data_IF_991100066985
#
_entry.id   IF_991100066985
#
_cell.length_a   1.000
_cell.length_b   1.000
_cell.length_c   1.000
_cell.angle_alpha   90.00
_cell.angle_beta   90.00
_cell.angle_gamma   90.00
#
_symmetry.space_group_name_H-M   'P 1'
#
loop_
_entity.id
_entity.type
_entity.pdbx_description
1 polymer ?
#
# COMPACT_ATOMS: atom_id res chain seq x y z
N UNK A 1 13.26 -4.18 -4.38
CA UNK A 1 11.82 -6.11 -3.45
C UNK A 1 11.07 -5.16 -2.52
N UNK A 2 11.70 -4.25 -1.57
CA UNK A 2 10.50 -3.46 -1.01
C UNK A 2 9.55 -2.47 -1.29
N UNK A 3 10.18 -1.75 -2.22
CA UNK A 3 8.73 -0.91 -2.30
C UNK A 3 7.28 -1.08 -2.80
N UNK A 4 7.65 -1.92 -3.39
CA UNK A 4 6.48 -3.10 -4.15
C UNK A 4 5.28 -3.69 -3.26
N UNK A 5 6.08 -4.03 -2.61
CA UNK A 5 5.38 -4.80 -1.25
C UNK A 5 5.03 -3.62 -0.40
N UNK A 6 5.28 -2.54 -0.01
CA UNK A 6 4.68 -1.14 0.38
C UNK A 6 4.02 -0.42 -0.44
N UNK A 7 3.83 -0.31 -1.67
CA UNK A 7 2.77 -0.07 -2.50
C UNK A 7 1.46 -0.90 -2.52
N UNK A 8 1.80 -2.00 -2.80
CA UNK A 8 0.65 -3.34 -2.57
C UNK A 8 -0.15 -3.12 -0.98
N UNK A 9 0.78 -3.15 -0.18
CA UNK A 9 0.14 -3.18 1.68
C UNK A 9 -0.32 -1.64 1.42
N UNK A 10 -0.42 -0.33 0.64
CA UNK A 10 -0.86 0.82 0.92
C UNK A 10 -1.84 0.82 0.21
N UNK A 11 -2.31 0.17 -0.70
CA UNK A 11 -3.57 -0.08 -1.87
C UNK A 11 -4.48 -0.88 -0.95
N UNK A 12 -4.01 -2.26 -0.07
CA UNK A 12 -5.04 -3.00 0.26
C UNK A 12 -5.28 -2.48 1.77
N UNK A 13 -4.28 -1.34 2.34
CA UNK A 13 -4.92 -1.12 3.63
C UNK A 13 -5.90 0.11 3.27
N UNK A 14 -5.46 0.82 2.28
CA UNK A 14 -6.29 1.98 1.62
C UNK A 14 -7.76 1.69 1.08
N UNK A 15 -7.82 0.53 0.59
CA UNK A 15 -8.79 -0.28 0.00
C UNK A 15 -10.00 -1.19 0.84
N UNK A 16 -9.75 -1.10 2.38
CA UNK A 16 -9.95 -2.21 3.18
C UNK A 16 -9.89 -3.92 3.08
N UNK A 17 -8.98 -3.81 1.73
CA UNK A 17 -9.18 -5.41 1.54
C UNK A 17 -8.38 -6.18 2.19
N UNK A 18 -7.33 -5.58 2.96
CA UNK A 18 -6.68 -6.22 4.58
C UNK A 18 -7.36 -6.22 5.56
N UNK A 19 -8.40 -6.97 6.17
CA UNK A 19 -9.27 -6.92 7.26
C UNK A 19 -7.82 -8.00 8.36
N UNK A 20 -6.98 -7.26 8.48
CA UNK A 20 -5.83 -7.66 9.54
C UNK A 20 -5.04 -7.19 9.55
N UNK A 21 -5.47 -5.99 10.37
CA UNK A 21 -3.48 -5.13 11.06
C UNK A 21 -4.32 -4.40 11.94
N UNK A 22 -3.74 -4.47 13.34
CA UNK A 22 -4.20 -4.01 14.50
C UNK A 22 -4.13 -2.10 14.65
N UNK A 23 -5.09 -2.22 15.56
CA UNK A 23 -5.29 -0.42 16.08
C UNK A 23 -3.87 -0.43 16.25
N UNK A 24 -3.12 0.15 15.55
CA UNK A 24 -2.04 1.13 15.90
C UNK A 24 -2.53 2.01 16.66
N UNK A 25 -2.41 1.93 18.15
CA UNK A 25 -2.74 2.94 19.19
C UNK A 25 -1.65 3.93 18.69
N UNK A 26 -2.12 5.26 18.44
CA UNK A 26 -1.63 6.74 18.28
C UNK A 26 -0.88 6.65 19.61
N UNK A 27 0.27 6.33 20.07
CA UNK A 27 0.83 7.15 21.00
C UNK A 27 1.30 8.45 20.79
N UNK A 28 0.41 8.92 21.25
CA UNK A 28 0.49 10.84 21.11
C UNK A 28 1.51 10.99 22.45
N UNK A 29 3.22 10.50 21.88
CA UNK A 29 3.92 11.60 22.90
C UNK A 29 4.20 13.03 22.98
N UNK A 30 2.85 13.61 22.92
CA UNK A 30 3.16 14.97 23.48
C UNK A 30 3.69 15.62 24.57
N UNK A 31 4.72 15.77 24.39
CA UNK A 31 5.76 16.41 25.35
C UNK A 31 5.37 18.14 25.24
N UNK A 32 4.90 18.48 26.03
CA UNK A 32 5.06 19.93 26.37
C UNK A 32 3.64 20.58 26.60
N UNK A 33 3.26 20.50 27.54
CA UNK A 33 2.27 21.43 28.31
C UNK A 33 1.61 20.97 29.75
N UNK A 34 2.22 21.76 31.13
CA UNK A 34 2.21 21.62 31.98
C UNK A 34 0.76 22.21 32.58
N UNK A 35 -0.16 21.84 32.51
CA UNK A 35 -1.39 22.16 33.52
C UNK A 35 -1.85 21.40 34.49
N UNK A 36 -1.65 22.02 35.66
CA UNK A 36 -2.27 21.18 36.72
C UNK A 36 -4.04 21.48 36.83
N UNK A 37 -4.71 20.49 37.15
CA UNK A 37 -5.62 20.13 37.41
C UNK A 37 -6.94 18.66 37.72
N UNK A 38 -6.64 18.33 38.83
CA UNK A 38 -7.67 16.77 38.88
C UNK A 38 -8.67 16.45 38.53
N UNK A 39 -8.96 15.49 38.34
CA UNK A 39 -10.53 15.09 38.37
C UNK A 39 -11.25 13.22 37.68
N UNK A 40 -11.01 12.56 38.68
CA UNK A 40 -12.02 11.90 38.23
C UNK A 40 -12.22 10.38 37.69
N UNK A 41 -12.32 9.33 38.31
CA UNK A 41 -11.99 7.88 37.49
C UNK A 41 -13.15 7.64 37.24
N UNK A 42 -13.12 6.52 36.41
CA UNK A 42 -14.26 5.46 36.04
C UNK A 42 -13.35 3.92 35.50
N UNK A 43 -13.51 3.41 35.87
CA UNK A 43 -12.83 1.43 35.85
C UNK A 43 -14.06 0.55 35.59
N UNK A 44 -13.94 0.33 33.93
CA UNK A 44 -15.19 -0.35 33.30
C UNK A 44 -14.41 -1.53 33.72
N UNK A 45 -14.19 -2.65 34.66
CA UNK A 45 -14.07 -4.06 34.97
C UNK A 45 -15.43 -4.73 34.48
N UNK A 46 -14.73 -5.63 33.18
CA UNK A 46 -16.22 -6.72 32.66
C UNK A 46 -15.11 -7.60 32.28
N UNK A 47 -15.01 -8.77 32.91
CA UNK A 47 -14.93 -9.91 32.88
C UNK A 47 -15.74 -10.55 32.38
N UNK A 48 -16.06 -11.49 30.99
CA UNK A 48 -16.90 -12.22 30.43
C UNK A 48 -16.22 -13.16 29.58
N UNK A 49 -15.29 -14.55 30.54
CA UNK A 49 -16.56 -15.88 30.30
C UNK A 49 -16.02 -16.62 29.40
N UNK A 50 -16.05 -17.85 29.15
CA UNK A 50 -16.40 -19.21 28.77
C UNK A 50 -16.17 -19.51 27.07
N UNK A 51 -15.19 -20.52 26.83
CA UNK A 51 -15.50 -21.89 26.46
C UNK A 51 -15.05 -22.55 25.56
N UNK A 52 -15.13 -24.14 26.42
CA UNK A 52 -14.66 -25.44 25.46
C UNK A 52 -13.16 -25.57 24.74
N UNK A 53 -12.49 -26.04 24.53
CA UNK A 53 -12.18 -27.55 24.40
C UNK A 53 -12.79 -28.46 23.43
N UNK A 54 -11.83 -29.24 22.66
CA UNK A 54 -11.92 -30.26 22.23
C UNK A 54 -10.14 -30.53 21.86
N UNK A 55 -9.97 -31.73 22.70
CA UNK A 55 -8.92 -33.18 22.97
C UNK A 55 -8.95 -33.75 21.58
N UNK A 56 -8.07 -33.75 20.26
CA UNK A 56 -8.39 -34.85 19.39
C UNK A 56 -6.97 -35.43 19.65
N UNK A 57 -7.35 -35.99 20.09
CA UNK A 57 -6.89 -38.00 19.34
C UNK A 57 -5.40 -37.98 19.04
N UNK A 58 -4.81 -37.88 19.49
CA UNK A 58 -3.34 -38.57 19.32
C UNK A 58 -3.42 -40.03 19.00
N UNK A 59 -3.65 -39.99 18.10
CA UNK A 59 -3.64 -41.93 17.36
C UNK A 59 -2.19 -41.84 16.54
N UNK A 60 -1.53 -42.46 16.97
CA UNK A 60 -0.54 -42.87 16.39
C UNK A 60 -0.99 -44.03 15.43
N UNK A 61 -0.56 -43.91 14.16
CA UNK A 61 -0.48 -44.48 13.17
C UNK A 61 1.10 -44.54 12.33
N UNK A 62 1.50 -45.87 12.86
CA UNK A 62 2.48 -46.50 12.46
C UNK A 62 3.06 -46.40 11.05
N UNK A 63 4.11 -45.69 10.89
CA UNK A 63 5.64 -46.49 10.19
C UNK A 63 4.74 -47.32 8.69
N UNK A 64 5.00 -46.56 7.62
CA UNK A 64 5.65 -47.05 6.43
C UNK A 64 6.34 -46.49 5.68
N UNK A 65 7.61 -47.19 5.99
CA UNK A 65 9.19 -47.20 5.34
C UNK A 65 9.19 -46.87 3.91
N UNK A 66 8.47 -45.95 3.59
CA UNK A 66 8.64 -45.73 2.35
C UNK A 66 9.91 -44.86 1.94
N UNK A 67 11.13 -45.44 1.65
CA UNK A 67 12.30 -45.40 1.11
C UNK A 67 12.30 -45.27 -0.57
N UNK A 68 11.54 -43.87 -0.95
CA UNK A 68 11.12 -43.64 -1.94
C UNK A 68 12.48 -42.75 -2.09
N UNK A 69 13.63 -43.04 -2.67
CA UNK A 69 15.13 -42.96 -3.44
C UNK A 69 14.18 -41.09 -3.86
N UNK A 70 14.36 -40.17 -3.51
CA UNK A 70 14.04 -38.97 -3.91
C UNK A 70 14.75 -38.79 -4.82
N UNK A 71 14.19 -38.82 -6.34
CA UNK A 71 15.03 -38.22 -7.19
C UNK A 71 15.04 -36.80 -7.25
N UNK A 72 16.36 -36.12 -6.85
CA UNK A 72 16.56 -35.17 -6.35
C UNK A 72 16.20 -33.68 -7.76
N UNK A 73 15.53 -33.98 -8.46
CA UNK A 73 14.61 -33.33 -9.53
C UNK A 73 13.91 -33.14 -9.03
N UNK A 74 13.52 -32.16 -7.79
CA UNK A 74 12.55 -31.35 -7.47
C UNK A 74 12.29 -29.87 -8.01
N UNK A 75 11.91 -29.70 -9.08
CA UNK A 75 11.82 -28.62 -9.85
C UNK A 75 12.20 -27.47 -9.29
N UNK A 76 12.59 -25.97 -9.36
CA UNK A 76 13.05 -25.52 -8.64
C UNK A 76 11.99 -24.61 -8.36
N UNK A 77 11.40 -24.75 -7.14
CA UNK A 77 9.32 -24.34 -6.31
C UNK A 77 9.71 -22.69 -6.26
N UNK A 78 11.25 -22.29 -5.77
CA UNK A 78 11.38 -21.42 -5.20
C UNK A 78 11.22 -19.87 -6.47
N UNK A 79 11.43 -20.42 -7.78
CA UNK A 79 11.24 -19.19 -8.63
C UNK A 79 9.52 -19.43 -8.97
N UNK A 80 9.05 -20.86 -9.19
CA UNK A 80 8.02 -20.53 -9.33
C UNK A 80 6.75 -19.64 -8.28
N UNK A 81 7.11 -19.95 -6.79
CA UNK A 81 6.77 -19.29 -5.95
C UNK A 81 6.34 -18.21 -6.19
N UNK A 82 7.96 -17.17 -6.12
CA UNK A 82 7.84 -15.96 -6.71
C UNK A 82 6.99 -15.33 -7.35
N UNK A 83 7.14 -16.06 -8.85
CA UNK A 83 6.29 -16.07 -10.21
C UNK A 83 5.08 -15.70 -9.89
N UNK A 84 4.23 -16.77 -8.87
CA UNK A 84 2.80 -16.98 -8.73
C UNK A 84 2.38 -15.50 -7.64
N UNK A 85 3.30 -15.12 -6.52
CA UNK A 85 2.85 -14.32 -6.18
C UNK A 85 2.81 -12.58 -6.83
N UNK A 86 3.61 -12.48 -7.75
CA UNK A 86 3.45 -11.47 -8.90
C UNK A 86 2.57 -11.48 -9.49
N UNK A 87 1.98 -12.71 -10.06
CA UNK A 87 0.78 -12.66 -10.87
C UNK A 87 -0.72 -12.67 -9.67
N UNK A 88 -0.31 -12.80 -8.69
CA UNK A 88 -1.46 -12.54 -7.56
C UNK A 88 -1.42 -11.06 -7.56
N UNK A 89 -0.43 -10.27 -7.18
CA UNK A 89 -0.62 -9.03 -7.34
C UNK A 89 -0.97 -7.99 -8.24
N UNK A 90 -0.82 -8.90 -9.42
CA UNK A 90 -0.61 -8.10 -10.82
C UNK A 90 -2.53 -8.44 -10.66
N UNK A 91 -3.23 -9.44 -10.41
CA UNK A 91 -4.85 -9.29 -10.51
C UNK A 91 -5.23 -8.47 -9.81
N UNK A 92 -4.87 -8.10 -8.73
CA UNK A 92 -5.09 -7.70 -7.17
C UNK A 92 -5.28 -6.07 -8.18
N UNK A 93 -4.22 -5.44 -8.97
CA UNK A 93 -3.80 -4.16 -9.56
C UNK A 93 -4.74 -4.24 -11.01
N UNK A 94 -5.31 -5.37 -11.55
CA UNK A 94 -5.95 -4.88 -12.92
C UNK A 94 -7.87 -5.33 -12.06
N UNK A 95 -8.07 -5.70 -10.79
CA UNK A 95 -9.10 -5.96 -10.11
C UNK A 95 -9.45 -3.83 -9.76
N UNK A 96 -8.69 -3.66 -8.86
CA UNK A 96 -8.64 -2.32 -8.65
C UNK A 96 -8.44 -1.33 -9.58
N UNK A 97 -8.06 -1.16 -11.04
CA UNK A 97 -8.23 -0.39 -12.06
C UNK A 97 -10.07 -0.63 -12.54
N UNK A 98 -10.56 -1.83 -12.99
CA UNK A 98 -11.59 -1.77 -13.68
C UNK A 98 -12.69 -1.92 -12.14
N UNK A 99 -12.72 -1.82 -11.23
CA UNK A 99 -13.80 -1.21 -10.01
C UNK A 99 -13.01 0.12 -9.74
N UNK A 100 -12.11 1.12 -10.06
CA UNK A 100 -12.54 2.22 -10.48
C UNK A 100 -12.62 2.58 -11.72
N UNK A 101 -12.72 2.20 -12.70
CA UNK A 101 -13.44 2.76 -14.24
C UNK A 101 -14.78 2.26 -14.21
N UNK A 102 -15.36 1.34 -13.58
CA UNK A 102 -16.80 0.50 -13.28
C UNK A 102 -17.49 1.98 -11.90
N UNK A 103 -16.72 2.45 -11.18
CA UNK A 103 -17.44 3.58 -10.41
C UNK A 103 -17.10 5.18 -10.86
N UNK A 104 -16.31 5.45 -11.92
CA UNK A 104 -16.37 6.48 -12.72
C UNK A 104 -15.74 7.24 -12.08
N UNK A 105 -14.76 7.52 -11.44
CA UNK A 105 -13.86 8.20 -10.06
C UNK A 105 -13.36 9.63 -10.57
N UNK A 106 -13.99 10.18 -10.14
CA UNK A 106 -13.41 11.90 -10.53
C UNK A 106 -11.77 12.25 -10.41
N UNK A 107 -10.79 12.21 -11.48
CA UNK A 107 -9.72 12.45 -11.58
C UNK A 107 -8.95 13.61 -10.50
N UNK A 108 -9.94 14.51 -10.43
CA UNK A 108 -9.28 15.88 -9.63
C UNK A 108 -9.14 16.97 -10.97
N UNK A 109 -9.32 16.52 -12.19
CA UNK A 109 -8.79 17.45 -13.29
C UNK A 109 -7.74 16.70 -13.50
N UNK A 110 -7.17 15.37 -13.12
CA UNK A 110 -5.76 14.45 -13.61
C UNK A 110 -6.09 14.27 -15.13
N UNK A 111 -5.02 14.09 -16.02
CA UNK A 111 -5.41 13.77 -16.86
C UNK A 111 -4.29 11.83 -16.73
N UNK A 112 -5.64 11.04 -17.11
CA UNK A 112 -4.69 9.39 -16.64
C UNK A 112 -4.09 8.93 -17.58
N UNK A 113 -3.36 10.01 -19.00
CA UNK A 113 -2.62 10.00 -19.60
C UNK A 113 -1.05 11.00 -19.02
N UNK A 114 -1.45 11.53 -18.75
CA UNK A 114 -0.41 12.82 -18.33
C UNK A 114 0.23 12.33 -16.35
N UNK A 115 1.65 11.75 -16.79
CA UNK A 115 2.08 11.44 -15.35
C UNK A 115 2.79 12.91 -14.81
N UNK A 116 3.06 13.21 -15.63
CA UNK A 116 3.53 15.11 -15.01
C UNK A 116 3.05 15.93 -13.86
N UNK A 117 1.31 15.70 -14.65
CA UNK A 117 0.83 16.54 -13.72
C UNK A 117 0.12 15.77 -12.65
N UNK A 118 0.23 14.57 -12.70
CA UNK A 118 0.27 13.57 -11.07
C UNK A 118 0.77 13.78 -10.05
N UNK A 119 2.42 13.77 -11.12
CA UNK A 119 3.64 14.32 -9.62
C UNK A 119 3.83 14.88 -9.32
N UNK A 120 3.10 16.64 -10.55
CA UNK A 120 2.96 18.13 -9.84
C UNK A 120 2.16 17.86 -8.61
N UNK A 121 0.87 17.14 -8.78
CA UNK A 121 -0.02 17.28 -7.52
C UNK A 121 0.33 16.74 -6.38
N UNK A 122 0.95 15.37 -6.57
CA UNK A 122 1.81 15.17 -5.52
C UNK A 122 2.75 15.76 -4.34
N UNK A 123 3.34 16.01 -5.51
CA UNK A 123 4.67 17.31 -5.10
C UNK A 123 3.59 18.87 -4.01
N UNK A 124 2.81 18.92 -4.27
CA UNK A 124 1.95 19.79 -4.33
C UNK A 124 1.56 19.72 -2.51
N UNK A 125 1.20 18.51 -2.37
CA UNK A 125 -0.07 17.81 -1.22
C UNK A 125 1.19 17.77 -0.64
N UNK A 126 2.54 16.98 -1.17
CA UNK A 126 3.56 17.28 0.11
C UNK A 126 4.49 18.36 0.45
N UNK A 127 3.81 19.25 -0.17
CA UNK A 127 5.02 20.52 0.39
C UNK A 127 3.71 21.01 1.43
N UNK A 128 2.59 21.16 0.84
CA UNK A 128 1.40 21.77 2.23
C UNK A 128 1.53 21.03 3.03
N UNK A 129 1.81 19.88 3.08
CA UNK A 129 1.97 19.01 4.40
C UNK A 129 3.09 19.62 5.01
N UNK A 130 4.37 19.24 4.62
CA UNK A 130 5.90 20.35 4.92
C UNK A 130 5.38 21.21 5.40
N UNK A 131 4.14 22.14 5.17
CA UNK A 131 4.34 23.25 5.48
C UNK A 131 3.35 23.47 7.08
N UNK A 132 2.87 22.53 7.19
CA UNK A 132 1.63 21.88 8.47
C UNK A 132 0.74 21.66 7.95
N UNK A 133 0.00 21.84 6.76
CA UNK A 133 -1.34 21.03 5.94
C UNK A 133 -1.77 20.18 6.69
N UNK A 134 -2.62 19.79 7.27
CA UNK A 134 -3.15 18.50 7.04
C UNK A 134 -3.37 17.97 5.91
N UNK A 135 -3.36 16.17 5.51
CA UNK A 135 -2.99 15.63 4.11
C UNK A 135 -4.80 16.20 3.65
N UNK A 136 -5.84 16.21 4.42
CA UNK A 136 -6.96 16.70 4.14
C UNK A 136 -7.07 17.86 3.48
N UNK A 137 -6.89 18.87 4.10
CA UNK A 137 -6.80 20.13 3.56
C UNK A 137 -5.76 20.27 2.19
N UNK A 138 -4.59 19.43 2.45
CA UNK A 138 -3.59 20.03 1.05
C UNK A 138 -4.17 19.16 0.01
N UNK A 139 -5.09 17.79 -0.07
CA UNK A 139 -6.07 17.23 -0.76
C UNK A 139 -7.34 18.08 -1.70
N UNK A 140 -7.80 18.80 -0.63
CA UNK A 140 -8.90 19.86 -1.06
C UNK A 140 -7.99 21.24 -1.65
N UNK A 141 -7.07 21.66 -1.51
CA UNK A 141 -6.15 22.77 -1.90
C UNK A 141 -6.30 22.06 -3.32
N UNK A 142 -5.94 20.80 -3.33
CA UNK A 142 -5.30 20.48 -4.63
C UNK A 142 -6.51 19.81 -5.51
N UNK A 143 -7.45 19.80 -5.36
CA UNK A 143 -9.08 19.85 -5.91
C UNK A 143 -9.40 18.55 -6.13
N UNK A 144 -9.34 18.01 -4.90
CA UNK A 144 -9.78 16.69 -4.60
C UNK A 144 -10.81 16.99 -3.02
N UNK A 145 -11.84 16.29 -3.02
CA UNK A 145 -12.91 16.13 -2.45
C UNK A 145 -12.84 15.77 -0.55
N UNK A 146 -11.55 15.00 -0.34
CA UNK A 146 -10.98 14.66 1.06
C UNK A 146 -9.34 14.14 0.38
N UNK A 147 -8.97 13.80 1.83
CA UNK A 147 -7.52 13.01 1.63
C UNK A 147 -8.24 11.09 1.48
N UNK A 148 -9.10 10.74 1.36
CA UNK A 148 -9.33 9.10 1.16
C UNK A 148 -9.80 9.50 -0.37
N UNK A 149 -10.46 10.53 -1.20
CA UNK A 149 -10.34 10.65 -2.55
C UNK A 149 -9.41 10.89 -3.04
N UNK A 150 -8.16 11.68 -2.56
CA UNK A 150 -6.45 11.56 -3.16
C UNK A 150 -6.11 10.17 -3.27
N UNK A 151 -5.87 9.71 -2.26
CA UNK A 151 -5.38 8.50 -2.17
C UNK A 151 -6.34 7.11 -3.41
N UNK A 152 -7.21 7.37 -3.11
CA UNK A 152 -7.90 6.63 -4.52
C UNK A 152 -7.59 6.39 -5.89
N UNK A 153 -7.47 8.24 -5.83
CA UNK A 153 -7.19 8.66 -7.52
C UNK A 153 -5.82 8.35 -7.62
N UNK A 154 -4.34 8.24 -6.50
CA UNK A 154 -3.60 7.92 -6.15
C UNK A 154 -3.46 6.38 -7.00
N UNK A 155 -4.07 5.06 -6.04
CA UNK A 155 -4.07 4.14 -6.39
C UNK A 155 -4.00 3.89 -7.86
N UNK A 156 -5.15 4.50 -8.14
CA UNK A 156 -5.78 4.27 -9.40
C UNK A 156 -4.67 4.63 -10.31
N UNK A 157 -4.20 5.14 -10.35
CA UNK A 157 -3.18 5.76 -11.48
C UNK A 157 -1.58 5.28 -11.05
N UNK A 158 -1.22 5.12 -10.04
CA UNK A 158 -0.30 4.05 -9.93
C UNK A 158 -0.30 2.53 -10.57
N UNK A 159 -1.54 2.26 -10.02
CA UNK A 159 -1.77 1.23 -10.86
C UNK A 159 -1.78 0.92 -12.29
N UNK A 160 -2.56 1.69 -12.87
CA UNK A 160 -2.88 2.62 -14.41
C UNK A 160 -1.40 2.38 -15.12
N UNK A 161 -0.08 2.65 -14.55
CA UNK A 161 0.85 3.33 -14.85
C UNK A 161 1.48 2.05 -14.66
N UNK A 162 1.51 0.92 -14.26
CA UNK A 162 2.22 -0.49 -13.49
C UNK A 162 2.14 -1.79 -14.69
N UNK A 163 3.19 -2.09 -14.88
CA UNK A 163 3.08 -3.27 -16.04
C UNK A 163 3.98 -4.14 -15.12
N UNK A 164 3.66 -5.23 -15.98
CA UNK A 164 4.10 -6.75 -15.78
C UNK A 164 5.76 -6.95 -17.16
N UNK A 165 6.18 -7.33 -16.29
CA UNK A 165 7.59 -8.20 -17.27
C UNK A 165 8.27 -8.94 -16.88
N UNK A 166 8.66 -9.93 -17.67
CA UNK A 166 9.57 -10.92 -17.93
C UNK A 166 10.62 -11.08 -18.00
N UNK A 167 11.83 -11.03 -16.88
CA UNK A 167 13.55 -11.12 -17.63
C UNK A 167 13.53 -12.09 -16.66
N UNK A 168 14.73 -13.06 -17.72
CA UNK A 168 15.45 -14.38 -17.14
C UNK A 168 14.41 -15.22 -16.58
N UNK A 169 13.28 -15.52 -16.86
CA UNK A 169 12.49 -16.48 -16.05
C UNK A 169 11.84 -15.77 -15.13
N UNK A 170 11.89 -14.17 -14.40
CA UNK A 170 11.34 -14.64 -13.36
C UNK A 170 10.62 -12.86 -13.82
N UNK A 171 9.02 -13.08 -13.36
CA UNK A 171 7.85 -12.09 -13.35
C UNK A 171 8.41 -10.80 -12.55
N UNK A 172 8.56 -9.54 -12.90
CA UNK A 172 7.93 -8.62 -11.83
C UNK A 172 6.99 -7.31 -12.37
N UNK A 173 6.82 -6.46 -11.24
CA UNK A 173 5.63 -5.22 -11.17
C UNK A 173 6.91 -4.31 -11.69
N UNK A 174 6.83 -3.48 -12.76
CA UNK A 174 7.53 -2.03 -12.37
C UNK A 174 6.48 -0.98 -13.40
N UNK A 175 6.91 0.10 -12.63
CA UNK A 175 6.34 1.22 -13.22
C UNK A 175 6.39 1.75 -14.76
N UNK A 176 5.97 2.01 -15.54
CA UNK A 176 6.07 2.34 -16.94
C UNK A 176 7.08 3.45 -17.24
N UNK A 177 8.45 3.57 -17.86
CA UNK A 177 9.35 4.45 -18.54
C UNK A 177 8.62 6.01 -18.07
N UNK A 178 7.51 6.02 -18.71
CA UNK A 178 6.85 7.77 -18.53
C UNK A 178 6.52 8.03 -17.39
N UNK A 179 6.56 7.18 -16.19
CA UNK A 179 5.49 7.43 -14.87
C UNK A 179 7.19 7.79 -14.33
N UNK A 180 7.98 7.02 -14.57
CA UNK A 180 9.47 7.02 -13.61
C UNK A 180 10.55 8.56 -14.33
N UNK A 181 10.20 8.60 -15.55
CA UNK A 181 10.65 9.83 -16.06
C UNK A 181 9.88 11.07 -15.28
N UNK A 182 8.94 11.12 -15.21
CA UNK A 182 8.01 12.13 -14.78
C UNK A 182 8.37 12.28 -13.37
N UNK A 183 8.51 11.57 -12.71
CA UNK A 183 8.27 11.18 -11.22
C UNK A 183 10.16 11.95 -11.02
N UNK A 184 11.16 11.58 -12.04
CA UNK A 184 12.33 11.66 -11.86
C UNK A 184 12.63 13.47 -11.95
N UNK A 185 11.82 13.62 -12.76
CA UNK A 185 12.02 15.12 -13.33
C UNK A 185 10.75 15.81 -12.44
N UNK A 186 9.58 15.68 -11.52
CA UNK A 186 9.02 16.08 -10.61
C UNK A 186 9.86 16.31 -9.43
N UNK A 187 11.40 15.53 -9.19
CA UNK A 187 11.84 15.67 -7.99
C UNK A 187 13.38 16.32 -7.91
N UNK A 188 13.40 16.66 -9.27
CA UNK A 188 14.96 17.61 -9.81
C UNK A 188 14.62 18.65 -9.23
N UNK A 189 15.23 19.20 -8.29
CA UNK A 189 15.53 20.49 -8.18
C UNK A 189 15.02 21.46 -9.09
N UNK A 190 14.52 22.57 -9.30
CA UNK A 190 14.04 23.24 -10.24
C UNK A 190 15.42 24.50 -10.33
N UNK A 191 16.48 23.71 -11.04
CA UNK A 191 17.71 24.17 -11.14
C UNK A 191 17.94 24.89 -11.82
N UNK A 192 17.29 25.88 -12.87
CA UNK A 192 17.44 26.27 -14.25
C UNK A 192 16.10 27.54 -14.29
N UNK A 193 16.11 28.39 -13.81
CA UNK A 193 15.63 30.08 -13.85
C UNK A 193 16.51 30.99 -13.08
N UNK A 194 17.01 30.64 -12.05
CA UNK A 194 17.52 32.10 -11.79
C UNK A 194 19.27 32.36 -12.16
N UNK A 195 19.64 31.46 -13.41
CA UNK A 195 20.94 32.09 -13.94
C UNK A 195 20.54 33.31 -14.91
N UNK A 196 19.82 33.97 -15.46
CA UNK A 196 19.98 35.06 -16.15
C UNK A 196 19.48 36.24 -15.67
N UNK A 197 20.23 36.98 -14.81
CA UNK A 197 20.17 38.58 -14.81
C UNK A 197 21.30 39.24 -14.73
#
# INVERSE_FOLDING_TARGET
>A
MGLLRAILETIKRLLGLGQDAPVLALSSSRAGERHDAEADADASDDDDDDDDNDDVDDDDVDDDDDDSEADDDAPDTSLTSANEAVEDAWGDLQAVIARFEAEAIELGGIAPDDPADFWARENAIAQAERAGASTDAAARASGFDDAAHWYRVRAYLEATWSRRVEHDGVVEICFADGFERARARARAPSESSDARE
#
